data_IF_469786382772
#
_entry.id   IF_469786382772
#
_cell.length_a   1.000
_cell.length_b   1.000
_cell.length_c   1.000
_cell.angle_alpha   90.00
_cell.angle_beta   90.00
_cell.angle_gamma   90.00
#
_symmetry.space_group_name_H-M   'P 1'
#
loop_
_entity.id
_entity.type
_entity.pdbx_description
1 polymer ?
#
# COMPACT_ATOMS: atom_id res chain seq x y z
N UNK A 1 -22.72 17.73 7.20
CA UNK A 1 -21.51 17.75 6.47
C UNK A 1 -22.07 16.53 5.55
N UNK A 2 -21.57 17.32 3.81
CA UNK A 2 -21.39 16.00 3.24
C UNK A 2 -20.41 14.56 3.02
N UNK A 3 -21.07 13.50 3.39
CA UNK A 3 -19.89 12.71 3.86
C UNK A 3 -18.87 12.43 2.27
N UNK A 4 -17.97 12.25 2.70
CA UNK A 4 -16.73 12.18 1.79
C UNK A 4 -16.75 10.18 1.11
N UNK A 5 -17.19 10.21 0.16
CA UNK A 5 -17.20 9.24 -0.83
C UNK A 5 -15.83 8.83 -1.53
N UNK A 6 -15.58 7.54 -1.00
CA UNK A 6 -14.37 6.79 -1.25
C UNK A 6 -14.20 5.74 -1.85
N UNK A 7 -13.51 5.35 -3.55
CA UNK A 7 -13.31 3.52 -3.68
C UNK A 7 -12.18 3.40 -3.29
N UNK A 8 -11.57 2.26 -2.15
CA UNK A 8 -10.98 2.02 -1.65
C UNK A 8 -10.39 0.12 -2.42
N UNK A 9 -8.93 0.25 -2.80
CA UNK A 9 -8.80 -0.98 -3.69
C UNK A 9 -7.71 -1.97 -2.83
N UNK A 10 -7.63 -3.35 -2.93
CA UNK A 10 -7.08 -4.36 -1.83
C UNK A 10 -6.70 -4.90 -3.23
N UNK A 11 -5.64 -5.58 -2.38
CA UNK A 11 -4.62 -6.63 -3.41
C UNK A 11 -4.67 -7.98 -2.87
N UNK A 12 -5.03 -7.83 -1.63
CA UNK A 12 -5.32 -9.10 -0.80
C UNK A 12 -3.69 -9.34 -0.01
N UNK A 13 -3.05 -8.38 -0.09
CA UNK A 13 -1.62 -8.21 0.65
C UNK A 13 -1.32 -7.90 2.07
N UNK A 14 -1.24 -8.31 3.53
CA UNK A 14 -1.47 -7.54 4.33
C UNK A 14 -0.80 -6.64 4.62
N UNK A 15 0.45 -6.48 4.08
CA UNK A 15 0.98 -5.01 4.25
C UNK A 15 0.31 -3.62 3.45
N UNK A 16 -0.22 -4.47 2.40
CA UNK A 16 -0.91 -3.10 1.57
C UNK A 16 -2.29 -3.02 2.02
N UNK A 17 -3.44 -3.73 2.59
CA UNK A 17 -4.12 -3.33 3.33
C UNK A 17 -4.06 -2.68 3.86
N UNK A 18 -3.31 -2.80 5.31
CA UNK A 18 -2.89 -2.11 6.75
C UNK A 18 -2.53 -0.44 5.93
N UNK A 19 -1.78 -0.56 4.64
CA UNK A 19 -1.89 0.78 4.36
C UNK A 19 -2.55 1.66 4.06
N UNK A 20 -3.09 0.99 3.06
CA UNK A 20 -4.64 1.80 2.71
C UNK A 20 -5.66 2.00 4.21
N UNK A 21 -5.95 0.54 4.72
CA UNK A 21 -6.64 0.82 6.14
C UNK A 21 -6.25 1.74 6.81
N UNK A 22 -5.15 2.23 7.50
CA UNK A 22 -4.88 3.07 7.95
C UNK A 22 -5.29 4.54 7.87
N UNK A 23 -5.12 5.03 6.22
CA UNK A 23 -5.64 6.33 5.78
C UNK A 23 -6.90 6.21 5.72
N UNK A 24 -7.72 5.63 5.58
CA UNK A 24 -9.79 5.33 5.90
C UNK A 24 -9.34 4.94 6.72
N UNK A 25 -9.23 5.14 8.41
CA UNK A 25 -9.45 5.17 9.84
C UNK A 25 -9.05 6.50 9.86
N UNK A 26 -7.42 7.01 9.37
CA UNK A 26 -7.43 8.39 9.86
C UNK A 26 -8.21 9.63 9.29
N UNK A 27 -8.79 9.23 7.85
CA UNK A 27 -10.04 9.82 7.29
C UNK A 27 -11.82 10.00 7.91
N UNK A 28 -12.08 8.87 8.62
CA UNK A 28 -13.15 8.45 9.07
C UNK A 28 -13.03 8.95 10.51
N UNK A 29 -11.54 8.78 11.04
CA UNK A 29 -11.64 10.01 12.51
C UNK A 29 -11.71 12.05 11.84
N UNK A 30 -11.83 12.09 11.05
CA UNK A 30 -11.62 13.74 10.50
C UNK A 30 -13.07 13.93 9.69
N UNK A 31 -13.50 13.32 9.57
CA UNK A 31 -14.57 13.61 8.26
C UNK A 31 -15.84 12.39 8.26
N UNK A 32 -17.23 11.95 8.15
CA UNK A 32 -17.31 11.36 7.35
C UNK A 32 -17.50 10.82 6.65
N UNK A 33 -17.46 9.61 6.09
CA UNK A 33 -17.14 8.54 5.03
C UNK A 33 -18.00 7.32 4.70
N UNK A 34 -17.98 7.70 3.11
CA UNK A 34 -18.89 6.38 2.46
C UNK A 34 -17.95 5.82 1.75
N UNK A 35 -17.46 4.31 2.33
CA UNK A 35 -16.61 3.55 1.72
C UNK A 35 -16.87 2.49 0.52
N UNK A 36 -16.55 2.43 -0.28
CA UNK A 36 -17.05 1.12 -1.37
C UNK A 36 -15.26 0.00 -1.41
N UNK A 37 -15.23 -0.85 -1.00
CA UNK A 37 -14.37 -1.28 -0.99
C UNK A 37 -14.15 -2.83 -2.09
N UNK A 38 -13.27 -2.94 -3.23
CA UNK A 38 -12.73 -3.43 -4.41
C UNK A 38 -12.09 -4.15 -4.59
N UNK A 39 -11.83 -5.28 -4.42
CA UNK A 39 -10.74 -6.80 -4.75
C UNK A 39 -10.39 -6.34 -5.90
N UNK A 40 -8.69 -6.78 -5.95
CA UNK A 40 -8.29 -7.02 -7.05
C UNK A 40 -7.59 -8.25 -7.13
N UNK A 41 -7.60 -8.85 -8.43
CA UNK A 41 -7.04 -9.69 -8.68
C UNK A 41 -5.63 -9.82 -8.81
N UNK A 42 -4.90 -10.57 -8.02
CA UNK A 42 -2.76 -10.73 -8.19
C UNK A 42 -2.74 -11.74 -9.12
N UNK A 43 -2.81 -11.41 -10.10
CA UNK A 43 -2.01 -12.45 -11.53
C UNK A 43 -1.20 -11.65 -12.43
N UNK A 44 -0.19 -12.25 -12.66
CA UNK A 44 -0.06 -11.74 -13.99
C UNK A 44 -0.69 -11.90 -14.99
N UNK A 45 -1.83 -12.69 -15.31
CA UNK A 45 -2.23 -12.69 -16.32
C UNK A 45 -3.75 -11.06 -16.13
N UNK A 46 -4.43 -11.12 -14.83
CA UNK A 46 -4.78 -9.84 -14.77
C UNK A 46 -4.20 -8.38 -14.22
N UNK A 47 -3.13 -8.31 -14.38
CA UNK A 47 -1.84 -7.61 -14.68
C UNK A 47 -1.97 -6.60 -16.22
N UNK A 48 -1.58 -7.86 -17.09
CA UNK A 48 -1.71 -7.70 -18.44
C UNK A 48 -2.88 -7.44 -18.99
N UNK A 49 -4.06 -7.69 -18.79
CA UNK A 49 -5.46 -7.82 -18.69
C UNK A 49 -5.89 -6.31 -18.46
N UNK A 50 -5.66 -5.43 -17.56
CA UNK A 50 -5.77 -4.65 -16.84
C UNK A 50 -4.92 -3.34 -17.71
N UNK A 51 -3.79 -3.63 -17.83
CA UNK A 51 -2.65 -3.06 -19.23
C UNK A 51 -3.34 -2.48 -20.39
N UNK A 52 -3.92 -3.47 -21.18
CA UNK A 52 -4.60 -3.53 -22.25
C UNK A 52 -5.59 -3.04 -22.31
N UNK A 53 -7.00 -3.32 -21.31
CA UNK A 53 -7.59 -2.74 -21.33
C UNK A 53 -7.44 -1.20 -20.53
N UNK A 54 -6.67 -0.39 -19.88
CA UNK A 54 -6.87 0.38 -19.54
C UNK A 54 -5.99 1.70 -21.09
N UNK A 55 -5.43 0.91 -22.24
CA UNK A 55 -5.05 1.40 -23.33
C UNK A 55 -6.19 1.72 -24.72
N UNK A 56 -7.01 0.22 -23.98
CA UNK A 56 -7.99 0.36 -25.13
C UNK A 56 -9.25 0.93 -24.40
N UNK A 57 -9.14 1.57 -23.03
CA UNK A 57 -10.15 2.26 -22.54
C UNK A 57 -10.87 3.74 -23.14
N UNK A 58 -9.96 3.67 -24.46
CA UNK A 58 -11.06 4.83 -25.37
C UNK A 58 -11.97 4.58 -26.43
N UNK A 59 -11.67 3.22 -26.65
CA UNK A 59 -12.76 2.34 -27.48
C UNK A 59 -14.09 2.13 -26.71
N UNK A 60 -13.91 2.00 -25.13
CA UNK A 60 -15.07 1.39 -24.08
C UNK A 60 -16.29 2.65 -24.28
N UNK A 61 -17.10 2.54 -24.15
CA UNK A 61 -18.16 3.49 -23.92
C UNK A 61 -19.31 2.75 -22.09
N UNK A 62 -18.92 2.80 -21.28
CA UNK A 62 -18.93 2.38 -20.27
C UNK A 62 -20.25 3.22 -19.95
N UNK A 63 -21.44 2.15 -18.85
CA UNK A 63 -22.79 2.58 -18.98
C UNK A 63 -22.73 3.59 -17.56
N UNK A 64 -23.40 3.72 -17.22
CA UNK A 64 -23.67 5.14 -15.73
C UNK A 64 -24.41 3.93 -14.90
N UNK A 65 -25.38 3.14 -15.06
CA UNK A 65 -25.90 2.19 -14.43
C UNK A 65 -24.76 1.07 -13.61
N UNK A 66 -23.42 0.98 -13.89
CA UNK A 66 -22.43 0.18 -13.61
C UNK A 66 -21.94 0.90 -12.36
N UNK A 67 -22.50 2.06 -11.75
CA UNK A 67 -21.55 3.29 -11.00
C UNK A 67 -22.65 3.77 -10.32
N UNK A 68 -23.16 4.31 -8.96
CA UNK A 68 -23.84 4.84 -8.05
C UNK A 68 -22.45 5.94 -7.26
N UNK A 69 -23.44 6.85 -7.04
CA UNK A 69 -22.99 8.39 -6.88
C UNK A 69 -21.07 8.57 -7.13
N UNK A 70 -21.24 10.24 -7.16
CA UNK A 70 -20.18 11.06 -7.60
C UNK A 70 -19.32 10.23 -6.50
N UNK A 71 -17.91 9.89 -7.07
CA UNK A 71 -16.94 9.62 -6.07
C UNK A 71 -15.97 10.46 -5.73
N UNK A 72 -15.80 10.80 -4.50
CA UNK A 72 -14.91 12.03 -4.12
C UNK A 72 -13.10 11.74 -4.38
N UNK A 73 -12.85 10.23 -3.88
CA UNK A 73 -11.50 9.97 -3.71
C UNK A 73 -11.68 8.44 -3.83
N UNK A 74 -10.71 7.81 -4.89
CA UNK A 74 -10.11 6.52 -5.07
C UNK A 74 -8.77 6.18 -4.72
N UNK A 75 -8.83 5.32 -4.29
CA UNK A 75 -7.70 5.15 -3.04
C UNK A 75 -6.84 3.63 -2.97
N UNK A 76 -5.93 3.08 -2.78
CA UNK A 76 -5.61 1.82 -3.35
C UNK A 76 -3.93 1.79 -2.61
N UNK A 77 -3.40 0.29 -2.11
CA UNK A 77 -1.69 0.32 -2.26
C UNK A 77 -1.68 -0.87 -2.63
N UNK A 78 -0.47 -1.44 -3.95
CA UNK A 78 -0.12 -2.23 -4.28
C UNK A 78 0.03 -2.32 -6.12
N UNK A 79 0.89 -2.72 -6.85
CA UNK A 79 1.25 -2.59 -7.91
C UNK A 79 -0.27 -2.79 -8.75
N UNK A 80 -0.74 -4.08 -8.19
CA UNK A 80 -2.49 -4.12 -9.06
C UNK A 80 -3.23 -3.04 -8.95
N UNK A 81 -3.29 -2.54 -8.07
CA UNK A 81 -4.29 -1.71 -7.96
C UNK A 81 -4.00 -0.34 -8.68
N UNK A 82 -2.99 -0.06 -8.98
CA UNK A 82 -2.91 1.32 -9.91
C UNK A 82 -3.76 1.39 -11.11
N UNK A 83 -3.24 0.29 -12.21
CA UNK A 83 -3.97 0.07 -13.04
C UNK A 83 -5.88 0.15 -13.05
N UNK A 84 -6.08 -0.61 -12.26
CA UNK A 84 -7.62 -0.21 -11.74
C UNK A 84 -8.25 0.91 -11.43
N UNK A 85 -7.36 1.50 -10.58
CA UNK A 85 -7.70 3.27 -9.62
C UNK A 85 -7.59 3.79 -11.29
N UNK A 86 -6.97 3.74 -12.11
CA UNK A 86 -6.53 4.88 -13.19
C UNK A 86 -7.61 4.68 -14.10
N UNK A 87 -8.42 3.38 -14.21
CA UNK A 87 -9.50 2.93 -14.82
C UNK A 87 -10.73 3.41 -14.42
N UNK A 88 -10.79 3.04 -13.09
CA UNK A 88 -11.96 3.68 -12.89
C UNK A 88 -12.41 5.08 -12.44
N UNK A 89 -11.03 5.58 -12.54
CA UNK A 89 -11.24 7.48 -12.50
C UNK A 89 -11.77 7.82 -13.84
N UNK A 90 -10.73 7.37 -15.09
CA UNK A 90 -11.16 7.20 -16.41
C UNK A 90 -12.83 7.25 -17.35
N UNK A 91 -13.59 6.33 -16.32
CA UNK A 91 -14.56 5.58 -16.69
C UNK A 91 -15.61 6.44 -16.03
N UNK A 92 -15.30 7.06 -14.67
CA UNK A 92 -15.83 8.11 -14.05
C UNK A 92 -15.75 9.87 -14.59
N UNK A 93 -15.41 9.96 -15.04
CA UNK A 93 -15.17 11.09 -16.30
C UNK A 93 -15.56 11.03 -16.95
N UNK A 94 -15.63 9.67 -18.02
CA UNK A 94 -16.30 9.78 -19.35
C UNK A 94 -17.87 9.64 -18.99
N UNK A 95 -18.60 9.17 -17.64
CA UNK A 95 -20.08 9.13 -17.56
C UNK A 95 -20.52 10.43 -16.74
N UNK A 96 -19.70 11.22 -15.92
CA UNK A 96 -20.40 11.91 -15.08
C UNK A 96 -19.61 13.34 -15.20
N UNK A 97 -18.67 13.36 -16.57
CA UNK A 97 -18.23 14.60 -16.56
C UNK A 97 -17.15 15.03 -15.38
N UNK A 98 -16.87 15.02 -14.57
CA UNK A 98 -16.08 14.56 -13.24
C UNK A 98 -14.94 13.81 -12.92
N UNK A 99 -13.95 14.06 -12.39
CA UNK A 99 -12.97 12.88 -12.42
C UNK A 99 -13.02 12.96 -10.80
N UNK A 100 -12.81 11.95 -10.65
CA UNK A 100 -12.40 11.76 -8.51
C UNK A 100 -10.92 11.90 -8.37
N UNK A 101 -10.40 12.50 -7.31
CA UNK A 101 -8.64 11.84 -7.08
C UNK A 101 -8.71 10.38 -6.83
N UNK A 102 -7.21 10.87 -6.97
CA UNK A 102 -6.52 9.50 -7.05
C UNK A 102 -5.51 9.37 -6.18
N UNK A 103 -5.17 8.55 -5.24
CA UNK A 103 -4.01 8.61 -4.38
C UNK A 103 -3.78 7.38 -3.93
N UNK A 104 -2.42 7.40 -4.68
CA UNK A 104 -2.05 5.43 -4.19
C UNK A 104 -0.59 5.88 -2.71
N UNK A 105 -0.41 4.91 -2.34
CA UNK A 105 0.26 4.93 -0.93
C UNK A 105 1.22 3.76 -1.31
N UNK A 106 2.16 3.86 -2.69
CA UNK A 106 3.53 2.97 -2.59
C UNK A 106 4.04 4.33 -3.76
N UNK A 107 5.40 4.00 -4.56
CA UNK A 107 5.94 4.28 -5.35
C UNK A 107 5.21 3.24 -6.79
N UNK A 108 4.17 4.30 -7.61
CA UNK A 108 4.00 3.94 -8.96
C UNK A 108 5.06 3.30 -9.70
N UNK A 109 4.89 2.94 -10.83
CA UNK A 109 5.63 3.15 -12.35
C UNK A 109 5.81 4.38 -12.85
N UNK A 110 6.89 4.91 -13.37
CA UNK A 110 7.37 6.39 -13.31
C UNK A 110 6.30 6.77 -14.66
N UNK A 111 5.91 6.16 -15.22
CA UNK A 111 4.97 7.12 -16.36
C UNK A 111 3.29 6.54 -16.25
N UNK A 112 3.10 6.18 -14.92
CA UNK A 112 2.00 6.28 -14.61
C UNK A 112 1.30 7.78 -13.09
N UNK A 113 3.21 7.89 -12.66
CA UNK A 113 3.29 8.93 -11.57
C UNK A 113 2.39 9.98 -12.07
N UNK A 114 2.14 10.49 -13.25
CA UNK A 114 1.53 12.26 -13.75
C UNK A 114 -0.05 11.95 -14.00
N UNK A 115 -0.41 10.20 -13.54
CA UNK A 115 -1.79 10.07 -13.50
C UNK A 115 -2.69 9.92 -12.13
N UNK A 116 -1.77 9.79 -11.00
CA UNK A 116 -2.02 10.16 -9.86
C UNK A 116 -1.87 11.34 -9.40
N UNK A 117 -3.25 11.71 -8.36
CA UNK A 117 -3.13 13.30 -7.91
C UNK A 117 -2.50 13.35 -7.03
N UNK A 118 -1.96 12.32 -5.84
CA UNK A 118 -1.31 12.15 -5.09
C UNK A 118 -0.74 10.63 -4.81
N UNK A 119 0.60 10.90 -4.60
CA UNK A 119 1.61 9.64 -4.35
C UNK A 119 2.45 9.69 -2.91
N UNK A 120 1.59 9.04 -1.70
CA UNK A 120 2.48 8.88 -0.39
C UNK A 120 3.77 7.89 -0.65
N UNK A 121 4.47 7.90 -1.09
CA UNK A 121 5.95 7.44 -0.81
C UNK A 121 7.02 7.32 0.01
N UNK A 122 7.42 6.18 0.71
CA UNK A 122 8.00 6.29 1.40
C UNK A 122 9.48 6.59 1.36
N UNK A 123 9.83 7.08 1.96
CA UNK A 123 11.61 8.04 1.96
C UNK A 123 12.62 7.02 1.62
N UNK A 124 12.52 6.04 2.16
CA UNK A 124 13.51 5.27 1.79
C UNK A 124 13.69 4.04 0.42
N UNK A 125 12.44 4.95 -0.64
CA UNK A 125 12.25 4.01 -1.86
C UNK A 125 13.06 5.19 -2.85
N UNK A 126 13.67 6.10 -1.72
CA UNK A 126 14.68 7.07 -2.53
C UNK A 126 13.61 7.75 -4.35
N UNK A 127 12.90 8.31 -4.00
CA UNK A 127 12.03 8.57 -5.31
C UNK A 127 12.04 10.16 -5.67
N UNK A 128 12.45 10.27 -6.90
CA UNK A 128 12.85 11.32 -7.32
C UNK A 128 11.93 12.43 -6.62
N UNK A 129 11.92 13.89 -6.80
CA UNK A 129 11.26 14.95 -6.07
C UNK A 129 10.06 14.83 -7.30
N UNK A 130 8.80 15.44 -7.09
CA UNK A 130 7.49 15.35 -8.09
C UNK A 130 6.88 16.09 -7.29
N UNK A 131 5.83 17.01 -8.22
CA UNK A 131 4.76 17.80 -7.53
C UNK A 131 3.75 17.02 -7.11
N UNK A 132 3.57 15.95 -7.55
CA UNK A 132 1.99 15.19 -6.56
C UNK A 132 2.77 13.90 -5.70
N UNK A 133 4.25 13.80 -5.35
CA UNK A 133 4.83 13.41 -4.27
C UNK A 133 5.11 13.57 -3.09
N UNK A 134 3.87 13.44 -2.09
CA UNK A 134 4.22 13.10 -0.56
C UNK A 134 5.11 12.25 0.07
N UNK A 135 6.30 12.58 0.64
CA UNK A 135 7.26 11.83 0.91
C UNK A 135 7.20 11.45 2.50
N UNK A 136 6.61 10.60 2.75
CA UNK A 136 6.05 9.61 4.16
C UNK A 136 7.69 8.89 4.81
N UNK A 137 7.84 8.82 6.14
CA UNK A 137 8.74 8.28 7.01
C UNK A 137 8.96 6.78 6.77
N UNK A 138 7.64 6.32 6.85
CA UNK A 138 6.75 4.80 5.98
C UNK A 138 5.73 4.72 5.88
N UNK A 139 5.58 3.73 5.33
CA UNK A 139 4.24 2.79 4.97
C UNK A 139 3.63 3.59 6.32
N UNK A 140 2.09 4.21 5.56
CA UNK A 140 0.79 4.97 6.64
C UNK A 140 0.48 3.22 7.55
N UNK A 141 -0.51 3.39 8.57
CA UNK A 141 -0.57 2.47 9.82
C UNK A 141 -1.55 2.56 10.43
N UNK A 142 -2.39 1.91 10.94
CA UNK A 142 -3.20 1.79 12.03
C UNK A 142 -2.98 2.27 12.99
N UNK A 143 -1.29 2.03 13.55
CA UNK A 143 -0.92 1.70 14.98
C UNK A 143 -0.29 3.38 15.47
N UNK A 144 -1.23 3.31 16.86
CA UNK A 144 -1.05 3.85 17.65
C UNK A 144 0.17 4.39 18.98
N UNK A 145 0.25 5.44 18.74
CA UNK A 145 1.53 5.39 19.63
C UNK A 145 1.02 5.69 20.98
N UNK A 146 0.63 4.16 22.37
CA UNK A 146 0.09 4.35 22.95
C UNK A 146 1.05 4.68 24.07
N UNK A 147 2.53 5.10 24.11
CA UNK A 147 3.28 5.53 25.20
C UNK A 147 3.51 4.30 25.76
N UNK A 148 3.11 2.91 26.03
CA UNK A 148 3.28 2.09 26.55
C UNK A 148 4.62 1.26 26.40
N UNK A 149 5.99 1.86 26.19
CA UNK A 149 6.81 1.05 25.67
C UNK A 149 7.83 0.50 27.05
N UNK A 150 7.90 -0.89 26.65
CA UNK A 150 8.37 -1.26 27.98
C UNK A 150 10.18 -0.75 27.96
N UNK A 151 10.80 0.12 28.41
CA UNK A 151 12.31 -0.34 28.31
C UNK A 151 13.33 -1.37 28.39
N UNK A 152 12.78 -2.39 28.92
CA UNK A 152 13.43 -3.99 29.27
C UNK A 152 12.84 -4.88 28.09
N UNK A 153 11.81 -4.32 26.87
CA UNK A 153 11.50 -5.45 26.30
C UNK A 153 12.28 -4.95 24.72
N UNK A 154 12.60 -6.34 23.94
CA UNK A 154 13.71 -6.17 22.91
C UNK A 154 12.69 -7.20 21.84
N UNK A 155 12.31 -6.55 20.39
CA UNK A 155 11.87 -7.55 19.35
C UNK A 155 12.84 -7.27 18.25
N UNK A 156 12.81 -8.85 17.97
CA UNK A 156 13.39 -8.72 16.77
C UNK A 156 12.72 -9.90 15.63
N UNK A 157 12.77 -9.03 14.12
CA UNK A 157 11.93 -9.27 13.52
C UNK A 157 12.92 -9.81 12.11
N UNK A 158 12.65 -11.10 12.15
CA UNK A 158 13.85 -11.62 11.09
C UNK A 158 12.93 -11.72 9.97
N UNK A 159 13.66 -11.13 8.74
CA UNK A 159 13.21 -10.89 7.48
C UNK A 159 13.81 -12.58 6.95
N UNK A 160 14.27 -12.32 5.22
CA UNK A 160 14.11 -13.75 4.98
C UNK A 160 14.22 -13.44 3.10
N UNK A 161 14.03 -14.57 2.72
CA UNK A 161 15.26 -14.84 1.41
C UNK A 161 14.14 -13.73 0.54
N UNK A 162 15.19 -12.39 -0.12
CA UNK A 162 14.74 -12.28 -1.53
C UNK A 162 15.57 -12.32 -2.30
N UNK A 163 15.79 -13.02 -3.39
CA UNK A 163 16.42 -13.87 -4.64
C UNK A 163 16.73 -12.51 -5.49
N UNK A 164 16.62 -11.69 -5.33
CA UNK A 164 16.33 -9.88 -6.13
C UNK A 164 17.17 -9.18 -5.57
N UNK A 165 17.25 -9.30 -4.13
CA UNK A 165 18.30 -8.13 -3.46
C UNK A 165 19.78 -8.51 -2.73
N UNK A 166 19.43 -9.90 -2.29
CA UNK A 166 20.43 -10.27 -1.27
C UNK A 166 20.57 -11.55 -1.35
N UNK A 167 21.47 -12.31 -1.00
CA UNK A 167 21.92 -13.77 -0.66
C UNK A 167 22.17 -13.72 0.88
N UNK A 168 21.41 -14.81 1.29
CA UNK A 168 20.69 -15.63 3.15
C UNK A 168 21.74 -16.47 3.41
N UNK A 169 22.57 -16.21 4.25
CA UNK A 169 23.14 -16.95 5.54
C UNK A 169 22.37 -17.07 6.28
N UNK A 170 22.01 -18.29 7.13
CA UNK A 170 20.99 -18.25 8.20
C UNK A 170 21.91 -18.53 9.41
N UNK A 171 22.95 -19.03 9.13
CA UNK A 171 24.27 -19.34 10.53
C UNK A 171 24.63 -17.71 10.65
N UNK A 172 25.17 -16.83 9.60
CA UNK A 172 25.50 -15.36 9.89
C UNK A 172 24.60 -15.05 10.80
N UNK A 173 22.91 -14.68 10.16
CA UNK A 173 22.01 -13.89 10.85
C UNK A 173 21.89 -14.26 11.98
N UNK A 174 21.84 -16.02 12.55
CA UNK A 174 21.80 -16.60 13.69
C UNK A 174 22.83 -15.88 14.62
N UNK A 175 23.99 -15.94 14.55
CA UNK A 175 24.68 -15.24 15.12
C UNK A 175 24.97 -13.97 15.56
N UNK A 176 24.60 -13.06 14.80
CA UNK A 176 23.69 -12.23 14.68
C UNK A 176 23.18 -11.15 15.68
N UNK A 177 22.07 -12.52 15.45
CA UNK A 177 20.68 -12.13 16.56
C UNK A 177 21.61 -12.62 17.98
N UNK A 178 22.28 -13.67 18.21
CA UNK A 178 22.55 -14.57 19.75
C UNK A 178 23.57 -12.67 20.05
N UNK A 179 24.43 -11.71 18.93
CA UNK A 179 25.37 -11.16 19.08
C UNK A 179 24.45 -9.82 19.97
N UNK A 180 23.71 -9.58 19.39
CA UNK A 180 22.48 -8.37 19.92
C UNK A 180 21.73 -8.88 20.98
N UNK A 181 21.32 -10.17 21.36
CA UNK A 181 20.93 -10.14 22.49
C UNK A 181 22.03 -11.16 24.30
N UNK A 182 23.06 -11.04 23.58
CA UNK A 182 24.61 -11.34 24.13
C UNK A 182 24.71 -9.80 25.18
N UNK A 183 24.61 -8.95 23.69
CA UNK A 183 25.37 -7.09 24.83
C UNK A 183 24.45 -6.44 24.66
N UNK A 184 22.72 -7.44 25.29
CA UNK A 184 22.05 -6.39 25.61
C UNK A 184 21.14 -7.40 26.84
N UNK A 185 22.00 -7.64 28.05
CA UNK A 185 21.50 -8.89 28.64
C UNK A 185 19.98 -8.54 29.46
N UNK A 186 20.27 -7.52 30.16
CA UNK A 186 18.72 -6.81 30.94
C UNK A 186 17.50 -6.96 29.69
N UNK A 187 17.26 -6.92 28.25
CA UNK A 187 16.43 -6.75 27.97
C UNK A 187 15.67 -8.28 27.58
N UNK A 188 14.48 -8.25 27.81
CA UNK A 188 13.52 -9.75 27.53
C UNK A 188 13.43 -9.70 26.00
N UNK A 189 13.98 -10.19 25.27
CA UNK A 189 13.97 -10.50 23.38
C UNK A 189 12.65 -11.62 23.26
N UNK A 190 11.97 -10.69 22.65
CA UNK A 190 11.11 -11.83 21.45
C UNK A 190 11.63 -11.99 19.95
N UNK A 191 12.23 -12.88 19.95
CA UNK A 191 12.55 -13.17 18.24
C UNK A 191 11.07 -13.76 17.76
N UNK A 192 10.93 -12.86 16.10
CA UNK A 192 10.22 -13.66 15.27
C UNK A 192 10.23 -13.83 13.61
N UNK A 193 10.24 -14.61 13.50
CA UNK A 193 10.38 -14.70 11.70
C UNK A 193 9.45 -14.34 11.24
N UNK A 194 9.64 -14.15 9.06
CA UNK A 194 8.70 -14.32 8.16
C UNK A 194 8.04 -15.08 7.90
N UNK A 195 7.12 -15.19 6.61
CA UNK A 195 6.66 -16.16 5.86
C UNK A 195 8.09 -16.63 4.62
N UNK A 196 8.96 -16.01 5.04
CA UNK A 196 10.07 -15.85 3.94
C UNK A 196 11.45 -15.92 4.70
N UNK A 197 11.02 -15.99 6.13
CA UNK A 197 12.75 -16.76 7.15
C UNK A 197 13.02 -18.37 6.50
N UNK A 198 13.85 -18.74 5.91
CA UNK A 198 13.73 -20.12 6.14
C UNK A 198 14.27 -20.98 7.40
N UNK A 199 13.43 -22.03 7.35
CA UNK A 199 13.37 -23.10 8.01
C UNK A 199 14.73 -23.60 9.21
N UNK A 200 15.65 -23.59 8.22
CA UNK A 200 16.55 -23.62 8.75
C UNK A 200 17.29 -22.62 9.80
N UNK A 201 16.74 -20.74 9.97
CA UNK A 201 17.35 -20.15 10.53
C UNK A 201 17.29 -19.96 12.49
#
# INVERSE_FOLDING_TARGET
MKPLSIVAYFDGRPGHEKQTHGILQALADITITDVVSKKVSVSHLAYFKNWATYLLSFLQSPKAEDFHTPVDLIIGTGTYTHLPMLLENKTRLKIYGKPARVVTCMSPERFLLNKFDLCCIPAHDNFPPHENVFITLGPPTSVKFEKQHESDRGLILVGGLDRKSHKWNSRTVAEQIQTIIAKNPVTQWTVSSSPRTPEET
#
